data_IF_319739383831
#
_entry.id   IF_319739383831
#
_cell.length_a   1.000
_cell.length_b   1.000
_cell.length_c   1.000
_cell.angle_alpha   90.00
_cell.angle_beta   90.00
_cell.angle_gamma   90.00
#
_symmetry.space_group_name_H-M   'P 1'
#
loop_
_entity.id
_entity.type
_entity.pdbx_description
1 polymer ?
#
# COMPACT_ATOMS: atom_id res chain seq x y z
N UNK A 1 14.33 -19.50 51.95
CA UNK A 1 13.01 -19.21 50.97
C UNK A 1 14.09 -18.45 50.20
N UNK A 2 14.86 -18.47 49.11
CA UNK A 2 15.09 -17.62 48.18
C UNK A 2 13.91 -17.10 46.76
N UNK A 3 13.59 -16.20 46.69
CA UNK A 3 12.48 -15.33 45.93
C UNK A 3 13.79 -14.84 44.94
N UNK A 4 13.85 -15.65 43.45
CA UNK A 4 14.65 -14.50 42.51
C UNK A 4 13.32 -13.42 42.18
N UNK A 5 13.88 -12.47 42.22
CA UNK A 5 12.98 -11.12 41.85
C UNK A 5 13.74 -11.15 40.18
N UNK A 6 12.96 -11.52 39.04
CA UNK A 6 13.23 -11.05 37.49
C UNK A 6 12.30 -9.61 37.19
N UNK A 7 13.55 -8.56 37.50
CA UNK A 7 12.46 -7.47 37.38
C UNK A 7 12.79 -7.06 36.01
N UNK A 8 12.04 -7.35 34.52
CA UNK A 8 12.54 -6.57 33.38
C UNK A 8 12.47 -5.40 33.08
N UNK A 9 13.48 -5.08 32.74
CA UNK A 9 13.84 -3.43 32.60
C UNK A 9 13.24 -3.56 31.44
N UNK A 10 12.29 -2.89 31.13
CA UNK A 10 11.22 -2.12 29.94
C UNK A 10 12.53 -1.18 29.85
N UNK A 11 13.17 -1.31 28.81
CA UNK A 11 14.21 -0.46 27.81
C UNK A 11 13.31 -0.06 26.80
N UNK A 12 11.99 1.15 26.54
CA UNK A 12 11.32 1.82 26.09
C UNK A 12 12.20 2.03 24.86
N UNK A 13 12.28 0.62 23.85
CA UNK A 13 12.78 1.06 22.68
C UNK A 13 11.91 1.94 21.18
N UNK A 14 12.03 3.35 22.08
CA UNK A 14 11.84 4.21 20.43
C UNK A 14 12.04 3.88 19.02
N UNK A 15 11.63 2.59 18.80
CA UNK A 15 12.23 2.27 17.35
C UNK A 15 11.42 3.60 16.52
N UNK A 16 12.54 4.51 16.27
CA UNK A 16 12.23 5.82 15.48
C UNK A 16 11.78 4.81 14.02
N UNK A 17 11.26 4.17 13.57
CA UNK A 17 10.63 3.58 11.84
C UNK A 17 11.19 4.77 10.85
N UNK A 18 12.22 5.13 10.62
CA UNK A 18 12.75 5.66 9.42
C UNK A 18 11.69 5.73 8.90
N UNK A 19 10.62 6.48 8.25
CA UNK A 19 9.99 6.00 6.94
C UNK A 19 10.97 6.36 5.86
N UNK A 20 11.57 5.19 5.33
CA UNK A 20 12.18 5.32 4.10
C UNK A 20 10.81 6.02 3.21
N UNK A 21 11.43 7.03 2.19
CA UNK A 21 10.42 7.88 1.73
C UNK A 21 10.81 7.45 0.18
N UNK A 22 10.25 6.32 0.19
CA UNK A 22 9.91 5.18 -0.91
C UNK A 22 8.12 5.45 -1.38
N UNK A 23 7.91 5.21 -2.42
CA UNK A 23 6.72 5.49 -3.14
C UNK A 23 5.95 3.96 -2.43
N UNK A 24 4.57 3.69 -2.21
CA UNK A 24 3.73 3.07 -1.48
C UNK A 24 2.65 3.35 -2.35
N UNK A 25 2.20 1.57 -2.06
CA UNK A 25 0.85 1.66 -2.72
C UNK A 25 0.01 0.27 -1.48
N UNK A 26 -0.87 0.76 -1.27
CA UNK A 26 -1.97 0.15 -0.50
C UNK A 26 -4.04 -0.45 -0.87
N UNK A 27 -4.51 -1.28 0.14
CA UNK A 27 -5.60 -1.66 -0.59
C UNK A 27 -6.60 -2.50 1.28
N UNK A 28 -7.31 -0.91 1.12
CA UNK A 28 -8.31 -1.39 2.27
C UNK A 28 -9.06 -2.88 1.85
N UNK A 29 -8.09 -4.20 3.39
CA UNK A 29 -8.87 -5.64 3.26
C UNK A 29 -9.61 -5.44 4.40
N UNK A 30 -10.17 -4.73 4.99
CA UNK A 30 -11.64 -4.62 5.65
C UNK A 30 -12.91 -4.23 4.78
N UNK A 31 -12.71 -3.29 4.17
CA UNK A 31 -13.45 -3.15 3.62
C UNK A 31 -14.00 -3.84 2.37
N UNK A 32 -12.81 -4.67 1.79
CA UNK A 32 -13.53 -5.83 0.96
C UNK A 32 -14.31 -6.95 1.29
N UNK A 33 -14.28 -7.22 2.73
CA UNK A 33 -15.11 -7.81 3.38
C UNK A 33 -16.72 -7.47 3.04
N UNK A 34 -16.67 -6.16 3.45
CA UNK A 34 -17.98 -5.39 3.25
C UNK A 34 -18.49 -5.14 1.40
N UNK A 35 -17.93 -5.14 0.89
CA UNK A 35 -17.82 -5.76 -0.70
C UNK A 35 -17.38 -4.30 -1.62
N UNK A 36 -16.49 -3.38 -1.10
CA UNK A 36 -16.02 -2.30 -1.58
C UNK A 36 -14.42 -2.84 -1.18
N UNK A 37 -13.89 -1.69 -1.70
CA UNK A 37 -12.51 -1.47 -1.68
C UNK A 37 -12.41 -0.10 -2.06
N UNK A 38 -11.14 0.42 -1.35
CA UNK A 38 -10.41 1.29 -1.64
C UNK A 38 -8.67 1.34 -2.27
N UNK A 39 -8.00 1.79 -2.93
CA UNK A 39 -6.84 1.42 -3.43
C UNK A 39 -6.26 3.25 -3.07
N UNK A 40 -5.03 3.30 -2.68
CA UNK A 40 -4.50 5.01 -2.12
C UNK A 40 -2.82 4.51 -2.90
N UNK A 41 -2.38 5.21 -3.22
CA UNK A 41 -0.84 5.92 -3.62
C UNK A 41 -0.48 6.83 -3.35
N UNK A 42 1.07 6.46 -2.61
CA UNK A 42 1.79 7.75 -1.85
C UNK A 42 3.57 8.10 -3.10
N UNK A 43 3.26 8.84 -3.64
CA UNK A 43 4.38 9.44 -4.24
C UNK A 43 5.50 10.16 -3.50
N UNK A 44 6.24 10.20 -2.76
CA UNK A 44 7.37 11.24 -2.13
C UNK A 44 6.93 11.95 -1.14
N UNK A 45 6.07 12.17 -0.95
CA UNK A 45 5.26 13.12 0.07
C UNK A 45 4.35 12.15 1.00
N UNK A 46 4.33 13.12 2.01
CA UNK A 46 3.22 12.50 3.11
C UNK A 46 1.79 12.10 2.98
N UNK A 47 0.99 12.35 1.82
CA UNK A 47 -0.41 12.04 1.62
C UNK A 47 -0.63 11.35 0.56
N UNK A 48 -1.63 10.75 0.53
CA UNK A 48 -1.89 9.52 -0.05
C UNK A 48 -2.94 9.92 -1.21
N UNK A 49 -2.78 9.35 -2.59
CA UNK A 49 -4.01 9.46 -3.49
C UNK A 49 -4.80 8.20 -3.07
N UNK A 50 -6.25 8.17 -3.34
CA UNK A 50 -7.22 7.45 -2.72
C UNK A 50 -8.31 7.23 -4.22
N UNK A 51 -8.18 6.63 -4.83
CA UNK A 51 -9.79 6.10 -5.23
C UNK A 51 -10.94 6.39 -4.69
N UNK A 52 -12.20 6.73 -5.56
CA UNK A 52 -13.26 6.30 -4.69
C UNK A 52 -13.70 5.11 -3.83
N UNK A 53 -14.27 4.81 -2.75
CA UNK A 53 -14.79 3.09 -2.66
C UNK A 53 -15.73 2.41 -3.62
N UNK A 54 -14.86 1.89 -4.51
CA UNK A 54 -15.28 0.72 -5.73
C UNK A 54 -16.16 -0.09 -4.65
N UNK A 55 -16.83 -0.98 -6.18
CA UNK A 55 -17.72 -2.58 -5.43
C UNK A 55 -16.81 -3.47 -5.44
N UNK A 56 -16.47 -4.79 -4.59
CA UNK A 56 -16.45 -5.98 -4.72
C UNK A 56 -15.09 -5.63 -4.30
N UNK A 57 -13.74 -6.64 -4.93
CA UNK A 57 -12.58 -6.76 -4.43
C UNK A 57 -11.34 -6.26 -5.75
N UNK A 58 -10.17 -5.74 -4.68
CA UNK A 58 -9.67 -5.20 -5.69
C UNK A 58 -8.92 -5.44 -7.11
N UNK A 59 -8.70 -7.59 -6.79
CA UNK A 59 -7.99 -7.85 -7.75
C UNK A 59 -9.16 -8.03 -9.08
N UNK A 60 -10.61 -7.39 -9.17
CA UNK A 60 -11.75 -6.94 -10.07
C UNK A 60 -11.19 -6.02 -11.19
N UNK A 61 -10.46 -5.32 -10.71
CA UNK A 61 -10.16 -3.89 -10.87
C UNK A 61 -8.82 -4.48 -12.33
N UNK A 62 -9.21 -4.50 -13.48
CA UNK A 62 -8.60 -5.17 -14.27
C UNK A 62 -7.96 -3.94 -15.73
N UNK A 63 -8.75 -3.17 -14.76
CA UNK A 63 -8.25 -1.53 -15.95
C UNK A 63 -8.52 -0.37 -14.90
N UNK A 64 -7.61 0.56 -15.85
CA UNK A 64 -6.97 1.87 -15.05
C UNK A 64 -8.33 2.76 -14.29
N UNK A 65 -7.91 2.71 -12.87
CA UNK A 65 -8.75 3.27 -12.09
C UNK A 65 -7.64 4.85 -11.71
N UNK A 66 -8.46 5.83 -12.12
CA UNK A 66 -7.79 7.10 -11.65
C UNK A 66 -7.83 7.07 -9.85
N UNK A 67 -6.47 7.79 -9.38
CA UNK A 67 -6.49 7.38 -7.68
C UNK A 67 -6.46 9.01 -7.30
N UNK A 68 -6.13 9.66 -8.00
CA UNK A 68 -5.68 11.45 -7.98
C UNK A 68 -4.18 11.74 -8.80
N UNK A 69 -4.17 13.02 -8.54
CA UNK A 69 -3.45 13.79 -9.44
C UNK A 69 -2.32 13.24 -10.68
N UNK A 70 -2.90 12.78 -11.58
CA UNK A 70 -2.66 12.13 -12.64
C UNK A 70 -2.47 11.14 -12.27
N UNK A 71 -2.21 9.72 -11.27
CA UNK A 71 -2.08 8.74 -11.15
C UNK A 71 -3.38 7.78 -11.47
N UNK A 72 -2.51 6.69 -11.57
CA UNK A 72 -3.99 5.57 -12.38
C UNK A 72 -3.27 4.30 -11.78
N UNK A 73 -4.18 3.28 -11.25
CA UNK A 73 -4.15 2.29 -10.85
C UNK A 73 -4.75 1.09 -11.99
N UNK A 74 -3.83 -0.01 -12.25
CA UNK A 74 -4.36 -1.47 -12.44
C UNK A 74 -4.12 -2.06 -12.31
N UNK A 75 -4.79 -3.19 -11.11
CA UNK A 75 -4.64 -4.49 -11.27
C UNK A 75 -4.44 -5.34 -12.29
N UNK A 76 -3.17 -6.24 -12.52
CA UNK A 76 -3.21 -7.54 -13.53
C UNK A 76 -4.69 -8.58 -12.84
N UNK A 77 -4.98 -8.71 -14.63
CA UNK A 77 -6.14 -9.76 -14.82
C UNK A 77 -5.70 -10.98 -14.23
N UNK A 78 -4.08 -11.25 -13.88
CA UNK A 78 -4.26 -12.89 -14.32
C UNK A 78 -4.02 -13.38 -12.58
N UNK A 79 -4.93 -12.51 -11.84
CA UNK A 79 -4.92 -13.23 -10.21
C UNK A 79 -4.26 -12.93 -9.11
N UNK A 80 -2.70 -12.80 -9.89
CA UNK A 80 -2.08 -12.65 -8.90
C UNK A 80 -1.95 -11.35 -8.18
N UNK A 81 -2.53 -10.49 -8.79
CA UNK A 81 -2.68 -9.20 -7.99
C UNK A 81 -1.85 -8.50 -7.77
N UNK A 82 -0.74 -8.65 -9.13
CA UNK A 82 0.31 -7.06 -9.07
C UNK A 82 -0.67 -5.86 -9.58
N UNK A 83 -0.16 -5.10 -8.83
CA UNK A 83 -0.70 -3.38 -8.87
C UNK A 83 0.02 -2.43 -9.88
N UNK A 84 -0.18 -2.11 -10.71
CA UNK A 84 0.55 -1.31 -11.90
C UNK A 84 -0.12 0.27 -11.83
N UNK A 85 1.05 0.97 -11.55
CA UNK A 85 0.57 2.61 -11.19
C UNK A 85 1.25 3.12 -12.63
N UNK A 86 0.49 4.11 -12.87
CA UNK A 86 0.89 4.91 -13.77
C UNK A 86 0.57 6.17 -13.73
N UNK A 87 1.40 7.36 -14.22
CA UNK A 87 0.67 8.47 -14.37
C UNK A 87 0.13 9.03 -15.78
N UNK A 88 -0.97 9.80 -15.91
CA UNK A 88 -0.82 10.70 -17.11
C UNK A 88 -0.31 10.61 -18.22
N UNK A 89 0.95 11.08 -18.04
CA UNK A 89 1.71 11.84 -19.09
C UNK A 89 2.73 10.67 -19.00
N UNK A 90 2.33 9.26 -18.65
CA UNK A 90 3.69 8.24 -18.51
C UNK A 90 4.77 8.40 -18.24
N UNK A 91 5.57 9.29 -17.87
CA UNK A 91 6.31 9.61 -17.30
C UNK A 91 6.84 8.79 -16.26
N UNK A 92 6.06 8.58 -15.03
CA UNK A 92 6.13 7.28 -14.19
C UNK A 92 5.40 6.30 -14.68
N UNK A 93 5.90 4.98 -13.97
CA UNK A 93 5.80 3.52 -13.97
C UNK A 93 6.29 2.79 -13.08
N UNK A 94 5.17 2.37 -12.14
CA UNK A 94 5.79 0.98 -11.11
C UNK A 94 4.49 0.78 -10.94
N UNK A 95 5.21 -0.80 -10.55
CA UNK A 95 4.72 -1.83 -9.92
C UNK A 95 4.84 -2.15 -8.21
N UNK A 96 4.08 -2.98 -7.96
CA UNK A 96 3.98 -3.83 -6.81
C UNK A 96 3.27 -5.17 -6.42
N UNK A 97 3.84 -5.75 -5.50
CA UNK A 97 2.32 -6.91 -5.37
C UNK A 97 2.32 -6.86 -3.93
N UNK A 98 0.93 -6.66 -3.57
CA UNK A 98 0.66 -5.77 -2.18
C UNK A 98 0.07 -7.31 -1.41
N UNK A 99 0.71 -7.43 -0.18
CA UNK A 99 0.64 -8.35 0.45
C UNK A 99 0.29 -8.06 1.83
N UNK A 100 -0.61 -8.96 2.41
CA UNK A 100 -1.73 -8.54 4.12
C UNK A 100 -0.74 -8.37 5.05
N UNK A 101 -0.83 -6.76 5.33
CA UNK A 101 -0.35 -6.53 6.84
C UNK A 101 -1.26 -6.75 7.55
N UNK A 102 -1.26 -7.43 8.78
CA UNK A 102 -2.24 -7.94 9.86
C UNK A 102 -2.43 -6.72 11.00
N UNK A 103 -1.27 -6.17 11.17
CA UNK A 103 -0.82 -4.40 11.95
C UNK A 103 -2.06 -3.95 11.39
N UNK A 104 -1.60 -3.53 10.39
CA UNK A 104 -2.29 -2.25 9.48
C UNK A 104 -3.65 -2.88 9.14
N UNK A 105 -4.23 -3.91 8.80
CA UNK A 105 -5.61 -4.45 8.35
C UNK A 105 -5.57 -3.98 6.95
N UNK A 106 -4.35 -4.01 6.26
CA UNK A 106 -4.62 -3.66 4.74
C UNK A 106 -3.67 -4.47 3.99
N UNK A 107 -3.93 -4.55 2.83
CA UNK A 107 -2.77 -4.74 1.66
C UNK A 107 -1.63 -3.76 1.72
N UNK A 108 -0.36 -4.04 1.77
CA UNK A 108 0.40 -2.80 1.09
C UNK A 108 1.59 -3.33 0.53
N UNK A 109 2.33 -2.40 -0.25
CA UNK A 109 3.72 -2.77 -0.84
C UNK A 109 4.60 -1.58 -1.09
N UNK A 110 5.98 -1.97 -1.57
CA UNK A 110 6.64 -0.43 -1.79
C UNK A 110 6.56 -0.73 -3.40
N UNK A 111 6.02 0.29 -3.60
CA UNK A 111 6.32 0.40 -5.32
C UNK A 111 7.98 0.22 -6.07
N UNK A 112 8.10 -0.46 -6.99
CA UNK A 112 8.98 -0.59 -7.66
C UNK A 112 8.99 0.31 -8.85
N UNK A 113 9.79 1.13 -9.11
CA UNK A 113 9.58 2.22 -10.39
C UNK A 113 10.32 1.49 -11.56
N UNK A 114 9.60 1.08 -12.15
CA UNK A 114 9.64 0.51 -13.79
C UNK A 114 10.79 1.44 -14.24
N UNK A 115 9.84 2.70 -14.76
CA UNK A 115 10.71 3.90 -15.39
C UNK A 115 10.52 5.46 -14.17
N UNK A 116 11.65 5.54 -13.44
CA UNK A 116 11.84 6.60 -12.77
C UNK A 116 10.96 8.04 -13.09
N UNK A 117 11.28 8.26 -14.75
CA UNK A 117 11.24 9.19 -14.93
C UNK A 117 11.34 9.52 -16.85
N UNK A 118 10.47 9.91 -17.18
CA UNK A 118 11.42 11.27 -17.92
C UNK A 118 11.77 12.21 -17.08
#
# INVERSE_FOLDING_TARGET
MHFTLCTILLSSSLAACASVNGEQFWTNCFQERNGRVQACFREGNDWYFCTTALAGSWRDYNRKVYVGDGYYIQMNADGKGLANITSDNGCFKGHCLPEYDAEEKKRICDVITDSPNC
#
